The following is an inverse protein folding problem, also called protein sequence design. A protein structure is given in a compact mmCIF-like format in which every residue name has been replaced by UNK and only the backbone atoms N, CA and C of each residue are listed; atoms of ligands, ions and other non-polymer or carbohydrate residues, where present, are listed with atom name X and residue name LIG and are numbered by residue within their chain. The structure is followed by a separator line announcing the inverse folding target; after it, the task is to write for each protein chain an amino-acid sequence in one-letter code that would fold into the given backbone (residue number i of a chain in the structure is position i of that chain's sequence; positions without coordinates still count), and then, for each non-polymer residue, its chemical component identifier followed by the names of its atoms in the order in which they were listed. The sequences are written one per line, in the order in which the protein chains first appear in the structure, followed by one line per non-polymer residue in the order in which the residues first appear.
data_IF_176165487451
#
_entry.id   IF_176165487451
#
_cell.length_a   1.000
_cell.length_b   1.000
_cell.length_c   1.000
_cell.angle_alpha   90.00
_cell.angle_beta   90.00
_cell.angle_gamma   90.00
#
_symmetry.space_group_name_H-M   'P 1'
#
loop_
_entity.id
_entity.type
_entity.pdbx_description
1 polymer ?
#
# COMPACT_ATOMS: atom_id res chain seq x y z
N UNK A 1 22.89 31.80 55.54
CA UNK A 1 22.35 30.19 56.00
C UNK A 1 21.03 30.84 55.54
N UNK A 2 20.58 31.29 54.44
CA UNK A 2 18.99 31.56 53.97
C UNK A 2 18.26 30.25 53.43
N UNK A 3 17.33 29.58 54.09
CA UNK A 3 16.59 28.49 53.89
C UNK A 3 15.56 28.91 52.81
N UNK A 4 15.56 28.71 52.08
CA UNK A 4 14.51 28.75 50.82
C UNK A 4 13.15 27.54 51.45
N UNK A 5 12.24 28.28 52.10
CA UNK A 5 11.08 27.53 51.75
C UNK A 5 10.00 27.74 50.59
N UNK A 6 10.47 26.45 50.06
CA UNK A 6 9.23 26.47 48.76
C UNK A 6 7.91 26.51 49.24
N UNK A 7 7.07 27.06 49.58
CA UNK A 7 5.69 26.45 49.72
C UNK A 7 4.99 25.10 48.65
N UNK A 8 4.72 24.62 49.46
CA UNK A 8 4.12 22.62 48.82
C UNK A 8 2.76 23.40 47.63
N UNK A 9 2.25 24.19 47.73
CA UNK A 9 1.22 24.78 46.77
C UNK A 9 1.75 25.22 45.51
N UNK A 10 2.98 25.27 45.32
CA UNK A 10 3.64 25.49 43.87
C UNK A 10 3.78 24.31 43.15
N UNK A 11 4.51 23.22 43.94
CA UNK A 11 4.72 21.59 43.79
C UNK A 11 3.54 21.21 43.34
N UNK A 12 2.13 21.07 43.37
CA UNK A 12 1.03 20.64 42.88
C UNK A 12 0.79 21.61 41.16
N UNK A 13 0.85 22.60 41.88
CA UNK A 13 0.29 23.23 40.49
C UNK A 13 1.50 23.15 38.94
N UNK A 14 2.78 22.57 39.33
CA UNK A 14 3.70 22.26 38.50
C UNK A 14 3.27 21.18 37.40
N UNK A 15 2.88 19.90 38.76
CA UNK A 15 2.68 18.80 38.35
C UNK A 15 2.34 18.57 37.69
N UNK A 16 0.33 19.23 37.83
CA UNK A 16 -1.09 19.35 37.30
C UNK A 16 -0.66 19.57 35.27
N UNK A 17 0.41 20.85 35.73
CA UNK A 17 0.68 21.52 33.99
C UNK A 17 1.75 20.16 33.58
N UNK A 18 2.49 19.71 34.34
CA UNK A 18 3.43 18.62 33.37
C UNK A 18 2.35 17.29 33.03
N UNK A 19 1.18 17.12 33.79
CA UNK A 19 0.72 16.25 33.44
C UNK A 19 -0.40 16.29 32.42
N UNK A 20 -0.58 17.73 32.13
CA UNK A 20 -1.84 18.11 31.22
C UNK A 20 -0.70 18.13 29.86
N UNK A 21 0.33 18.86 29.84
CA UNK A 21 1.15 18.83 28.51
C UNK A 21 1.61 17.49 28.19
N UNK A 22 2.07 16.44 28.76
CA UNK A 22 2.02 15.43 28.10
C UNK A 22 1.00 14.66 27.83
N UNK A 23 -0.52 14.62 28.14
CA UNK A 23 -1.13 14.39 27.84
C UNK A 23 -2.13 14.82 26.34
N UNK A 24 -1.26 15.86 25.82
CA UNK A 24 -1.69 16.87 24.53
C UNK A 24 -0.74 16.41 23.49
N UNK A 25 0.59 15.30 23.72
CA UNK A 25 1.45 14.88 22.80
C UNK A 25 1.52 13.81 22.61
N UNK A 26 0.59 13.17 23.07
CA UNK A 26 0.56 11.70 22.41
C UNK A 26 -0.06 11.38 21.26
N UNK A 27 -1.12 12.33 20.39
CA UNK A 27 -1.99 12.19 19.40
C UNK A 27 -1.57 12.14 17.66
N UNK A 28 -0.27 12.65 18.20
CA UNK A 28 0.56 12.47 16.78
C UNK A 28 2.00 11.76 16.37
N UNK A 29 1.25 10.52 16.33
CA UNK A 29 2.26 9.30 16.03
C UNK A 29 1.59 7.77 15.93
N UNK A 30 0.00 8.35 15.21
CA UNK A 30 -0.08 7.10 14.05
C UNK A 30 0.81 6.64 13.21
N UNK A 31 2.00 5.70 13.59
CA UNK A 31 2.64 5.28 12.67
C UNK A 31 1.64 4.55 11.69
N UNK A 32 1.34 5.00 10.57
CA UNK A 32 0.41 4.24 9.49
C UNK A 32 1.41 3.49 8.92
N UNK A 33 1.33 2.30 9.55
CA UNK A 33 1.87 1.39 8.66
C UNK A 33 1.27 1.26 7.49
N UNK A 34 2.01 1.34 5.93
CA UNK A 34 1.23 1.42 5.37
C UNK A 34 0.84 0.05 4.86
N UNK A 35 -0.50 -0.21 5.37
CA UNK A 35 -0.94 -1.73 4.72
C UNK A 35 -0.72 -1.76 3.22
N UNK A 36 -0.24 -2.50 2.63
CA UNK A 36 0.03 -3.16 1.16
C UNK A 36 -1.20 -2.68 0.98
N UNK A 37 -1.29 -2.04 0.21
CA UNK A 37 -2.92 -1.65 -0.46
C UNK A 37 -2.99 -3.18 -1.44
N UNK A 38 -4.08 -3.93 -1.55
CA UNK A 38 -4.35 -5.06 -2.29
C UNK A 38 -3.92 -4.76 -3.81
N UNK A 39 -3.39 -3.74 -4.66
CA UNK A 39 -2.80 -3.51 -5.77
C UNK A 39 -1.32 -3.03 -5.79
N UNK A 40 -1.08 -3.38 -5.08
CA UNK A 40 0.72 -3.62 -4.83
C UNK A 40 1.07 -4.94 -5.32
N UNK A 41 1.72 -5.03 -6.13
CA UNK A 41 2.90 -5.94 -7.10
C UNK A 41 4.32 -6.57 -6.56
N UNK A 42 4.61 -7.76 -5.96
CA UNK A 42 5.69 -7.92 -6.11
C UNK A 42 6.56 -8.75 -7.04
N UNK A 43 7.33 -8.43 -7.47
CA UNK A 43 8.78 -9.27 -8.32
C UNK A 43 9.82 -9.48 -7.98
N UNK A 44 9.95 -11.18 -8.44
CA UNK A 44 11.57 -11.16 -6.99
C UNK A 44 12.13 -11.32 -8.61
N UNK A 45 13.39 -10.61 -8.36
CA UNK A 45 14.43 -10.85 -9.46
C UNK A 45 15.58 -10.77 -8.99
N UNK A 46 16.40 -12.14 -9.63
CA UNK A 46 17.61 -13.22 -9.44
C UNK A 46 18.69 -12.76 -10.56
N UNK A 47 19.89 -12.49 -9.85
CA UNK A 47 21.11 -11.52 -10.12
C UNK A 47 22.36 -12.08 -10.05
N UNK A 48 22.89 -12.05 -10.56
CA UNK A 48 24.56 -12.70 -10.36
C UNK A 48 25.08 -11.48 -9.46
N UNK A 49 26.18 -12.13 -8.87
CA UNK A 49 27.44 -11.75 -8.07
C UNK A 49 27.81 -10.65 -8.73
N UNK A 50 28.25 -10.65 -9.86
CA UNK A 50 28.79 -9.82 -11.30
C UNK A 50 27.84 -8.40 -11.67
N UNK A 51 26.83 -9.12 -11.52
CA UNK A 51 25.68 -7.84 -11.77
C UNK A 51 24.96 -7.12 -10.74
N UNK A 52 25.43 -7.59 -9.30
CA UNK A 52 25.07 -6.56 -8.10
C UNK A 52 26.21 -5.95 -8.26
N UNK A 53 27.40 -6.11 -8.53
CA UNK A 53 28.65 -5.23 -8.17
C UNK A 53 28.56 -4.42 -9.45
N UNK A 54 28.07 -4.24 -10.78
CA UNK A 54 28.28 -3.38 -12.10
C UNK A 54 26.92 -2.53 -12.05
N UNK A 55 26.31 -3.05 -11.44
CA UNK A 55 24.72 -2.60 -11.79
C UNK A 55 24.23 -3.31 -12.86
N UNK A 56 22.95 -3.28 -13.21
CA UNK A 56 22.27 -4.10 -14.59
C UNK A 56 21.09 -3.30 -15.29
N UNK A 57 20.69 -2.86 -16.63
CA UNK A 57 19.85 -2.40 -17.12
C UNK A 57 19.11 -3.69 -17.73
N UNK A 58 17.83 -4.40 -16.84
CA UNK A 58 16.73 -5.90 -17.15
C UNK A 58 15.56 -4.99 -17.62
N UNK A 59 15.11 -6.16 -18.76
CA UNK A 59 13.33 -5.77 -18.97
C UNK A 59 12.46 -6.76 -18.29
N UNK A 60 12.06 -6.37 -17.24
CA UNK A 60 10.92 -7.76 -16.99
C UNK A 60 9.74 -7.39 -17.35
N UNK A 61 8.95 -8.63 -17.34
CA UNK A 61 7.94 -8.84 -17.58
C UNK A 61 6.78 -9.67 -16.76
N UNK A 62 5.91 -8.83 -16.36
CA UNK A 62 4.81 -9.60 -15.52
C UNK A 62 3.16 -8.92 -15.99
N UNK A 63 2.58 -9.46 -14.85
CA UNK A 63 1.07 -9.71 -15.43
C UNK A 63 0.43 -8.59 -14.28
N UNK A 64 -0.60 -7.75 -15.04
CA UNK A 64 -1.35 -6.68 -13.76
C UNK A 64 -2.16 -6.16 -14.77
N UNK A 65 -3.31 -5.52 -13.44
CA UNK A 65 -4.40 -5.24 -14.25
C UNK A 65 -4.21 -4.12 -14.48
N UNK A 66 -4.71 -3.27 -15.77
CA UNK A 66 -4.97 -2.15 -16.58
C UNK A 66 -6.29 -1.23 -16.64
N UNK A 67 -6.89 -0.49 -15.98
CA UNK A 67 -7.86 0.17 -16.24
C UNK A 67 -8.19 0.03 -17.62
N UNK A 68 -9.80 -0.38 -17.69
CA UNK A 68 -10.36 -1.03 -19.08
C UNK A 68 -10.54 0.73 -19.59
N UNK A 69 -9.96 0.68 -20.72
CA UNK A 69 -9.66 1.47 -21.97
C UNK A 69 -11.38 2.24 -21.87
N UNK A 70 -11.96 1.14 -21.83
CA UNK A 70 -13.64 1.38 -22.50
C UNK A 70 -14.84 1.88 -21.76
N UNK A 71 -14.23 1.42 -20.44
CA UNK A 71 -14.92 2.64 -19.38
C UNK A 71 -14.48 3.47 -18.44
N UNK A 72 -13.07 3.53 -19.10
CA UNK A 72 -12.16 4.19 -18.16
C UNK A 72 -12.25 4.08 -16.41
N UNK A 73 -12.61 2.65 -16.47
CA UNK A 73 -12.58 2.41 -15.34
C UNK A 73 -13.32 1.94 -14.20
N UNK A 74 -14.59 2.62 -14.50
CA UNK A 74 -15.89 2.46 -13.83
C UNK A 74 -16.72 1.41 -13.93
N UNK A 75 -16.40 0.32 -14.92
CA UNK A 75 -16.76 -0.86 -14.71
C UNK A 75 -18.74 -0.82 -16.02
N UNK A 76 -19.12 0.10 -16.01
CA UNK A 76 -20.19 0.45 -16.66
C UNK A 76 -20.10 0.28 -18.18
N UNK A 77 -20.94 0.41 -19.20
CA UNK A 77 -21.01 0.48 -20.52
C UNK A 77 -21.11 1.86 -20.82
N UNK A 78 -20.27 2.42 -21.91
CA UNK A 78 -20.20 3.76 -22.56
C UNK A 78 -20.96 4.47 -22.53
N UNK A 79 -21.45 5.39 -22.10
CA UNK A 79 -22.37 6.12 -21.60
C UNK A 79 -23.80 6.32 -20.85
N UNK A 80 -23.46 5.15 -20.04
CA UNK A 80 -23.43 4.90 -18.46
C UNK A 80 -22.88 4.96 -17.19
N UNK A 81 -23.08 5.14 -16.10
CA UNK A 81 -22.81 5.35 -14.93
C UNK A 81 -23.10 4.72 -14.61
N UNK A 82 -22.33 3.51 -13.13
CA UNK A 82 -22.90 3.25 -12.01
C UNK A 82 -24.22 3.16 -11.11
N UNK A 83 -24.95 3.22 -10.77
CA UNK A 83 -26.20 3.81 -9.87
C UNK A 83 -25.87 3.21 -8.27
N UNK A 84 -26.80 4.45 -7.38
CA UNK A 84 -26.18 4.25 -6.64
C UNK A 84 -26.78 3.16 -5.66
N UNK A 85 -26.34 2.45 -4.95
CA UNK A 85 -26.87 1.22 -4.54
C UNK A 85 -27.92 1.32 -3.67
N UNK A 86 -29.18 1.30 -4.07
CA UNK A 86 -30.36 0.83 -3.13
C UNK A 86 -30.14 0.33 -1.76
N UNK A 87 -29.86 -0.62 -1.21
CA UNK A 87 -29.78 -1.28 -0.01
C UNK A 87 -28.99 -0.67 0.68
N UNK A 88 -27.79 0.41 0.73
CA UNK A 88 -26.98 1.00 1.78
C UNK A 88 -27.24 2.69 1.11
N UNK A 89 -28.17 2.90 0.48
CA UNK A 89 -28.21 4.38 -0.08
C UNK A 89 -27.15 4.77 -0.64
N UNK A 90 -25.94 4.58 -1.07
CA UNK A 90 -24.89 5.14 -1.72
C UNK A 90 -23.67 4.97 -0.68
N UNK A 91 -24.07 4.75 0.89
CA UNK A 91 -22.93 4.70 2.12
C UNK A 91 -22.05 3.58 2.06
N UNK A 92 -22.04 2.39 1.38
CA UNK A 92 -21.47 1.15 1.11
C UNK A 92 -21.48 0.65 2.41
N UNK A 93 -21.96 1.03 3.52
CA UNK A 93 -21.76 0.62 4.68
C UNK A 93 -24.08 0.31 5.23
N UNK A 94 -23.98 -0.92 6.12
CA UNK A 94 -25.38 -0.67 6.76
C UNK A 94 -25.11 -1.03 8.18
N UNK A 95 -26.11 -0.32 8.90
CA UNK A 95 -26.14 -0.39 10.32
C UNK A 95 -27.18 -1.50 11.19
N UNK A 96 -26.76 -2.60 11.86
CA UNK A 96 -27.53 -3.07 12.09
C UNK A 96 -27.42 -3.18 13.96
N UNK A 97 -28.84 -2.90 14.41
CA UNK A 97 -29.43 -2.81 15.93
C UNK A 97 -29.38 -4.41 16.46
N UNK A 98 -28.01 -4.46 17.02
CA UNK A 98 -28.72 -6.02 17.65
C UNK A 98 -28.85 -5.87 19.76
N UNK A 99 -29.54 -5.54 19.97
CA UNK A 99 -29.79 -4.85 21.23
C UNK A 99 -29.50 -3.71 21.58
N UNK A 100 -28.82 -3.38 22.22
CA UNK A 100 -27.85 -2.20 22.81
C UNK A 100 -26.87 -1.86 21.99
N UNK A 101 -26.95 -2.40 20.94
CA UNK A 101 -25.29 -2.51 20.16
C UNK A 101 -25.58 -1.71 18.73
N UNK A 102 -25.31 -1.26 18.12
CA UNK A 102 -25.11 -0.58 16.35
C UNK A 102 -24.17 -1.23 16.04
N UNK A 103 -24.16 -2.29 15.07
CA UNK A 103 -22.91 -2.79 14.31
C UNK A 103 -23.05 -2.22 13.15
N UNK A 104 -21.84 -1.96 12.70
CA UNK A 104 -21.16 -1.62 11.25
C UNK A 104 -21.17 -2.48 10.27
N UNK A 105 -21.55 -2.69 9.22
CA UNK A 105 -21.15 -3.78 8.53
C UNK A 105 -20.74 -3.59 6.87
N UNK A 106 -19.72 -4.42 5.90
CA UNK A 106 -19.72 -4.01 4.76
C UNK A 106 -21.54 -4.44 4.08
N UNK A 107 -21.86 -3.36 2.96
CA UNK A 107 -23.04 -3.77 2.20
C UNK A 107 -22.93 -4.50 1.62
N UNK A 108 -23.58 -6.00 1.74
CA UNK A 108 -23.43 -7.08 0.93
C UNK A 108 -23.91 -6.58 -0.36
N UNK A 109 -24.63 -6.22 -0.53
CA UNK A 109 -25.22 -5.73 -2.41
C UNK A 109 -23.77 -5.12 -3.25
N UNK A 110 -23.52 -4.28 -2.46
CA UNK A 110 -22.22 -3.68 -3.44
C UNK A 110 -20.92 -3.83 -2.63
N UNK A 111 -20.70 -4.58 -2.34
CA UNK A 111 -19.54 -4.88 -1.51
C UNK A 111 -18.62 -3.90 -1.06
N UNK A 112 -19.21 -2.58 0.18
CA UNK A 112 -18.84 -1.36 0.22
C UNK A 112 -18.67 -0.69 -0.63
N UNK A 113 -19.00 -0.37 -2.31
CA UNK A 113 -18.26 0.31 -3.09
C UNK A 113 -19.50 1.57 -3.07
N UNK A 114 -21.18 1.37 -2.63
CA UNK A 114 -21.94 2.28 -2.29
C UNK A 114 -22.32 2.16 -3.68
N UNK A 115 -22.30 1.68 -4.97
CA UNK A 115 -22.57 1.63 -6.20
C UNK A 115 -23.12 0.63 -6.71
N UNK A 116 -23.99 0.00 -7.84
CA UNK A 116 -24.00 -0.66 -8.39
C UNK A 116 -23.87 -0.65 -9.84
N UNK A 117 -23.66 -1.35 -10.59
CA UNK A 117 -23.25 -1.62 -11.80
C UNK A 117 -24.48 -2.63 -12.89
N UNK A 118 -25.37 -1.79 -13.06
CA UNK A 118 -26.52 -2.00 -14.18
C UNK A 118 -26.23 -2.56 -15.15
N UNK A 119 -25.85 -1.99 -15.93
CA UNK A 119 -24.73 -2.41 -17.32
C UNK A 119 -23.72 -2.00 -17.40
N UNK A 120 -23.02 -3.48 -17.09
CA UNK A 120 -21.71 -3.83 -17.31
C UNK A 120 -21.10 -3.90 -18.56
N UNK A 121 -20.12 -3.09 -18.15
CA UNK A 121 -18.88 -3.21 -19.75
C UNK A 121 -18.22 -4.45 -19.88
N UNK A 122 -18.56 -4.48 -21.63
CA UNK A 122 -18.97 -5.70 -22.37
C UNK A 122 -17.24 -6.26 -22.16
N UNK A 123 -16.05 -5.36 -22.28
CA UNK A 123 -14.67 -5.21 -21.96
C UNK A 123 -14.67 -5.92 -20.85
N UNK A 124 -14.74 -5.63 -19.75
CA UNK A 124 -14.02 -5.85 -18.55
C UNK A 124 -15.28 -6.83 -17.41
N UNK A 125 -16.25 -6.76 -18.36
CA UNK A 125 -17.36 -7.60 -17.38
C UNK A 125 -17.65 -7.05 -16.06
N UNK A 126 -17.71 -5.26 -16.18
CA UNK A 126 -18.16 -4.90 -14.98
C UNK A 126 -16.92 -4.56 -13.99
N UNK A 127 -15.58 -5.22 -14.05
CA UNK A 127 -14.79 -5.23 -13.35
C UNK A 127 -13.90 -3.88 -13.10
N UNK A 128 -13.77 -3.28 -14.18
CA UNK A 128 -13.38 -1.88 -14.34
C UNK A 128 -11.71 -1.78 -15.17
N UNK A 129 -10.83 -3.14 -14.91
CA UNK A 129 -9.56 -3.47 -14.84
C UNK A 129 -9.57 -4.55 -16.04
N UNK A 130 -8.44 -4.38 -16.68
CA UNK A 130 -8.17 -6.02 -17.27
C UNK A 130 -6.80 -6.24 -17.00
N UNK A 131 -6.71 -7.87 -16.79
CA UNK A 131 -5.49 -7.97 -16.64
C UNK A 131 -4.53 -7.99 -18.65
N UNK A 132 -3.50 -7.69 -17.95
CA UNK A 132 -2.24 -7.79 -19.28
C UNK A 132 -1.28 -8.05 -18.93
N UNK A 133 -0.10 -7.76 -19.67
CA UNK A 133 1.30 -8.15 -19.24
C UNK A 133 2.11 -7.10 -19.86
N UNK A 134 2.73 -6.89 -18.90
CA UNK A 134 3.44 -5.57 -19.03
C UNK A 134 5.28 -5.90 -19.10
N UNK A 135 5.81 -5.44 -20.37
CA UNK A 135 7.64 -5.37 -20.05
C UNK A 135 7.60 -3.95 -19.42
N UNK A 136 8.83 -3.86 -18.78
CA UNK A 136 8.94 -2.70 -18.00
C UNK A 136 10.58 -2.68 -17.81
N UNK A 137 11.39 -1.79 -18.43
CA UNK A 137 13.16 -1.87 -18.04
C UNK A 137 13.35 -1.13 -16.91
N UNK A 138 14.04 -1.72 -15.85
CA UNK A 138 14.71 -1.33 -14.94
C UNK A 138 15.58 -1.27 -14.34
N UNK A 139 16.38 -0.77 -13.96
CA UNK A 139 17.88 -0.03 -13.56
C UNK A 139 18.04 -0.53 -11.87
N UNK A 140 18.66 -1.23 -12.06
CA UNK A 140 19.27 -2.02 -10.86
C UNK A 140 20.70 -1.20 -10.36
N UNK A 141 20.92 -0.37 -9.51
CA UNK A 141 21.85 0.05 -8.88
C UNK A 141 23.46 -0.82 -9.15
N UNK A 142 24.43 -0.19 -8.92
CA UNK A 142 25.61 -0.83 -8.51
C UNK A 142 25.36 -1.11 -7.00
N UNK A 143 26.24 -2.43 -6.17
CA UNK A 143 26.72 -2.10 -5.26
C UNK A 143 25.27 -3.14 -4.22
N UNK A 144 23.99 -3.39 -5.26
CA UNK A 144 22.96 -4.12 -4.42
C UNK A 144 23.03 -5.57 -3.65
N UNK A 145 22.67 -5.21 -2.64
CA UNK A 145 22.33 -6.57 -1.68
C UNK A 145 21.51 -7.09 -2.25
N UNK A 146 21.89 -8.66 -1.15
CA UNK A 146 20.37 -9.79 -1.40
C UNK A 146 19.61 -9.45 -0.34
N UNK A 147 18.49 -9.44 -0.94
CA UNK A 147 16.97 -8.83 -0.16
C UNK A 147 16.69 -7.32 -0.29
N UNK A 148 17.79 -6.31 -1.13
CA UNK A 148 17.11 -5.36 -1.39
C UNK A 148 15.96 -5.23 -2.16
N UNK A 149 15.17 -4.08 -1.68
CA UNK A 149 13.74 -3.89 -2.27
C UNK A 149 13.79 -2.75 -3.18
N UNK A 150 13.43 -2.54 -4.43
CA UNK A 150 13.50 -1.11 -5.32
C UNK A 150 11.87 -0.60 -5.28
N UNK A 151 11.57 0.01 -4.95
CA UNK A 151 10.08 0.36 -5.23
C UNK A 151 10.27 1.52 -6.56
N UNK A 152 9.07 0.70 -7.41
CA UNK A 152 8.90 1.66 -8.40
C UNK A 152 7.02 2.19 -8.37
N UNK A 153 7.13 3.68 -8.30
CA UNK A 153 6.22 3.83 -7.97
C UNK A 153 4.66 3.62 -9.41
N UNK A 154 3.61 3.61 -8.91
CA UNK A 154 2.32 3.48 -9.49
C UNK A 154 2.48 2.67 -11.00
N UNK A 155 3.24 1.36 -10.44
CA UNK A 155 3.33 0.10 -11.17
C UNK A 155 3.14 -1.10 -11.21
N UNK A 156 2.36 -0.81 -10.18
CA UNK A 156 1.60 -1.80 -9.44
C UNK A 156 0.47 -1.95 -10.21
N UNK A 157 -0.79 -3.02 -9.95
CA UNK A 157 -2.09 -2.78 -10.64
C UNK A 157 -2.81 -1.42 -10.21
N UNK A 158 -3.79 -1.61 -11.00
CA UNK A 158 -4.47 -0.43 -11.31
C UNK A 158 -5.84 -0.68 -9.80
N UNK A 159 -5.88 0.43 -9.22
CA UNK A 159 -7.03 0.69 -8.17
C UNK A 159 -8.21 0.80 -8.80
N UNK A 160 -9.35 -0.33 -7.64
CA UNK A 160 -10.07 -0.53 -8.38
C UNK A 160 -11.14 0.80 -8.57
N UNK A 161 -12.27 1.20 -9.65
CA UNK A 161 -13.18 2.00 -9.61
C UNK A 161 -12.42 3.13 -10.21
N UNK A 162 -11.03 2.84 -10.94
CA UNK A 162 -10.61 4.05 -11.11
C UNK A 162 -9.77 4.61 -10.17
N UNK A 163 -9.55 4.52 -9.08
CA UNK A 163 -8.72 4.80 -7.89
C UNK A 163 -7.18 4.98 -8.38
N UNK A 164 -5.99 5.46 -7.70
CA UNK A 164 -4.59 5.30 -8.01
C UNK A 164 -4.16 3.81 -8.29
N UNK A 165 -2.89 3.93 -8.98
CA UNK A 165 -2.47 2.60 -9.11
C UNK A 165 -1.76 1.62 -8.11
N UNK A 166 -1.23 1.05 -7.65
CA UNK A 166 -0.49 0.44 -6.09
C UNK A 166 1.32 0.92 -7.25
N UNK A 167 1.83 0.23 -6.13
CA UNK A 167 3.77 0.33 -6.86
C UNK A 167 4.06 -1.37 -7.21
N UNK A 168 5.50 -1.28 -7.96
CA UNK A 168 5.78 -2.46 -7.89
C UNK A 168 6.64 -2.55 -7.02
N UNK A 169 7.16 -3.56 -6.23
CA UNK A 169 8.51 -3.93 -5.26
C UNK A 169 8.91 -4.63 -6.01
N UNK A 170 10.29 -4.49 -6.46
CA UNK A 170 11.50 -5.62 -6.87
C UNK A 170 12.04 -6.15 -5.64
N UNK A 171 12.40 -7.09 -5.71
CA UNK A 171 13.33 -8.02 -4.82
C UNK A 171 14.30 -8.87 -5.39
N UNK A 172 15.59 -8.00 -5.03
CA UNK A 172 16.82 -8.97 -5.82
C UNK A 172 17.50 -9.54 -4.75
N UNK A 173 17.87 -10.90 -5.20
CA UNK A 173 17.81 -11.77 -5.14
C UNK A 173 19.23 -12.04 -5.73
N UNK A 174 20.56 -12.22 -5.16
CA UNK A 174 21.68 -12.55 -5.58
C UNK A 174 22.50 -13.94 -5.75
N UNK A 175 21.96 -14.73 -6.27
CA UNK A 175 22.98 -15.75 -6.79
C UNK A 175 23.62 -16.13 -5.81
N UNK A 176 24.06 -17.43 -5.34
CA UNK A 176 25.83 -18.19 -4.75
C UNK A 176 26.27 -18.08 -5.72
N UNK A 177 27.74 -17.50 -5.43
CA UNK A 177 28.87 -17.74 -6.88
C UNK A 177 29.54 -19.20 -6.35
N UNK A 178 30.38 -19.66 -7.21
CA UNK A 178 30.51 -20.93 -7.32
C UNK A 178 32.19 -21.12 -6.39
N UNK A 179 32.62 -20.23 -6.06
CA UNK A 179 33.45 -19.46 -5.64
C UNK A 179 34.13 -18.37 -4.50
N UNK A 180 33.52 -17.42 -4.72
CA UNK A 180 33.25 -16.50 -3.33
C UNK A 180 31.66 -16.06 -2.66
N UNK A 181 31.79 -16.16 -1.61
CA UNK A 181 30.66 -15.92 -0.57
C UNK A 181 30.70 -14.66 -0.60
N UNK A 182 30.06 -13.49 -0.52
CA UNK A 182 29.78 -12.52 -0.02
C UNK A 182 29.73 -12.05 1.33
N UNK A 183 30.09 -11.00 2.04
CA UNK A 183 29.35 -10.72 3.64
C UNK A 183 29.60 -9.48 3.53
N UNK A 184 28.59 -8.96 3.49
CA UNK A 184 28.22 -6.96 3.08
C UNK A 184 29.08 -6.65 2.43
N UNK A 185 30.22 -6.01 2.46
CA UNK A 185 31.44 -5.89 1.75
C UNK A 185 32.71 -6.64 1.33
N UNK A 186 32.38 -7.39 2.09
CA UNK A 186 33.67 -8.53 1.51
C UNK A 186 33.70 -9.86 0.84
N UNK A 187 34.53 -10.02 0.39
CA UNK A 187 34.22 -11.71 -0.23
C UNK A 187 35.49 -12.43 0.10
N UNK A 188 34.96 -13.37 -0.18
CA UNK A 188 35.64 -14.45 0.80
C UNK A 188 35.59 -15.68 -0.50
N UNK A 189 36.55 -16.23 -0.64
CA UNK A 189 37.22 -17.60 -1.25
C UNK A 189 37.35 -18.35 -0.60
N UNK A 190 36.17 -19.72 -1.25
CA UNK A 190 36.04 -20.93 -0.30
C UNK A 190 36.37 -22.32 -1.36
#
# INVERSE_FOLDING_TARGET
LEVLVVSMDKISQISLKIFLVTLEVVEEGVIEEAQATETDLRYDLSITLEEAYTGKKQNIQFSTSEKCSTCKGNGSKPGHSPDRCTYCGGNGRVRTNQGFFTVQQTCPQCAGSGEEITNPCNDCNGQGNKQTSKKLAVTIPQGVDDGTRIRLSGKGEAGTRGGANGDLYLFINVKSHELFKRSDENLFFE
#
